data_IF_202727758423
#
_entry.id   IF_202727758423
#
_cell.length_a   1.000
_cell.length_b   1.000
_cell.length_c   1.000
_cell.angle_alpha   90.00
_cell.angle_beta   90.00
_cell.angle_gamma   90.00
#
_symmetry.space_group_name_H-M   'P 1'
#
loop_
_entity.id
_entity.type
_entity.pdbx_description
1 polymer ?
#
# COMPACT_ATOMS: atom_id res chain seq x y z
N UNK A 1 -7.04 23.37 -32.21
CA UNK A 1 -8.09 23.82 -31.72
C UNK A 1 -8.79 22.41 -32.33
N UNK A 2 -9.68 21.69 -32.38
CA UNK A 2 -9.83 21.47 -30.99
C UNK A 2 -10.84 19.80 -31.29
N UNK A 3 -10.73 18.80 -30.10
CA UNK A 3 -11.67 18.37 -29.36
C UNK A 3 -12.80 17.41 -30.24
N UNK A 4 -12.21 16.18 -29.99
CA UNK A 4 -13.08 14.93 -28.91
C UNK A 4 -14.71 14.16 -29.57
N UNK A 5 -14.76 13.24 -29.93
CA UNK A 5 -14.87 12.57 -29.07
C UNK A 5 -16.82 11.55 -28.98
N UNK A 6 -16.89 10.63 -29.78
CA UNK A 6 -18.27 10.11 -30.30
C UNK A 6 -18.51 9.53 -28.66
N UNK A 7 -19.19 9.97 -27.91
CA UNK A 7 -20.05 9.29 -27.04
C UNK A 7 -21.36 8.37 -27.75
N UNK A 8 -21.15 6.82 -27.39
CA UNK A 8 -22.45 6.47 -27.50
C UNK A 8 -23.71 6.80 -26.56
N UNK A 9 -24.18 7.55 -26.40
CA UNK A 9 -25.43 8.14 -25.41
C UNK A 9 -26.65 7.06 -25.43
N UNK A 10 -26.45 6.20 -25.06
CA UNK A 10 -28.01 5.06 -24.87
C UNK A 10 -29.11 5.67 -24.40
N UNK A 11 -30.41 6.04 -24.74
CA UNK A 11 -31.10 6.60 -24.56
C UNK A 11 -32.09 5.49 -23.33
N UNK A 12 -32.03 6.02 -22.29
CA UNK A 12 -32.96 5.34 -21.07
C UNK A 12 -34.23 6.06 -21.20
N UNK A 13 -35.43 5.47 -20.93
CA UNK A 13 -36.92 6.05 -21.60
C UNK A 13 -36.92 6.79 -20.15
N UNK A 14 -38.11 8.00 -20.17
CA UNK A 14 -38.31 8.98 -19.20
C UNK A 14 -39.29 8.31 -18.13
N UNK A 15 -39.26 8.40 -16.46
CA UNK A 15 -40.17 7.73 -15.93
C UNK A 15 -41.49 8.46 -15.30
N UNK A 16 -42.43 7.83 -15.69
CA UNK A 16 -43.59 8.44 -15.79
C UNK A 16 -43.95 9.58 -13.96
N UNK A 17 -44.85 10.26 -14.01
CA UNK A 17 -44.46 11.33 -12.98
C UNK A 17 -45.20 10.26 -11.90
N UNK A 18 -44.65 9.85 -10.91
CA UNK A 18 -45.11 9.69 -9.50
C UNK A 18 -46.13 11.22 -8.34
N UNK A 19 -46.96 10.71 -7.42
CA UNK A 19 -47.71 11.81 -7.11
C UNK A 19 -46.88 12.13 -6.22
N UNK A 20 -46.92 13.53 -6.20
CA UNK A 20 -46.43 14.35 -5.33
C UNK A 20 -45.59 14.27 -3.81
N UNK A 21 -47.08 13.83 -3.14
CA UNK A 21 -46.80 12.99 -1.72
C UNK A 21 -45.54 11.61 -1.77
N UNK A 22 -45.63 10.99 -2.67
CA UNK A 22 -44.42 9.72 -3.12
C UNK A 22 -43.29 10.81 -2.85
N UNK A 23 -42.80 11.62 -3.34
CA UNK A 23 -41.61 12.04 -3.28
C UNK A 23 -41.32 12.99 -2.08
N UNK A 24 -42.24 13.28 -1.10
CA UNK A 24 -41.63 13.96 0.08
C UNK A 24 -41.41 13.24 0.92
N UNK A 25 -41.74 11.93 1.02
CA UNK A 25 -42.20 10.93 2.09
C UNK A 25 -40.70 10.35 1.74
N UNK A 26 -40.15 10.17 0.55
CA UNK A 26 -38.83 9.74 0.12
C UNK A 26 -37.61 10.55 0.27
N UNK A 27 -38.30 11.89 0.04
CA UNK A 27 -36.81 12.74 0.49
C UNK A 27 -36.91 12.78 2.15
N UNK A 28 -37.59 12.45 3.13
CA UNK A 28 -37.54 12.44 4.44
C UNK A 28 -36.88 11.42 4.96
N UNK A 29 -36.90 10.10 3.98
CA UNK A 29 -35.99 9.05 4.48
C UNK A 29 -34.76 9.17 3.65
N UNK A 30 -34.44 10.07 3.03
CA UNK A 30 -33.07 9.74 2.17
C UNK A 30 -32.45 11.31 3.02
N UNK A 31 -32.95 11.96 3.75
CA UNK A 31 -32.36 13.39 4.91
C UNK A 31 -32.19 12.27 6.20
N UNK A 32 -33.04 11.10 6.72
CA UNK A 32 -32.98 10.49 7.67
C UNK A 32 -31.98 9.58 7.84
N UNK A 33 -31.73 8.84 6.60
CA UNK A 33 -30.49 7.46 6.20
C UNK A 33 -29.20 8.48 6.03
N UNK A 34 -29.38 9.98 5.33
CA UNK A 34 -28.45 10.37 5.43
C UNK A 34 -27.45 11.19 6.47
N UNK A 35 -28.63 11.08 7.70
CA UNK A 35 -28.10 11.78 9.33
C UNK A 35 -27.14 10.44 9.73
N UNK A 36 -28.06 8.91 9.93
CA UNK A 36 -27.80 8.19 10.37
C UNK A 36 -25.64 7.57 9.94
N UNK A 37 -25.22 7.86 8.55
CA UNK A 37 -24.40 7.49 7.74
C UNK A 37 -23.57 8.91 8.64
N UNK A 38 -23.26 9.01 9.81
CA UNK A 38 -21.81 10.17 10.09
C UNK A 38 -20.59 9.71 8.94
N UNK A 39 -19.98 10.78 8.87
CA UNK A 39 -18.82 10.16 8.19
C UNK A 39 -18.27 9.26 8.51
N UNK A 40 -17.89 8.26 7.54
CA UNK A 40 -16.61 7.04 7.72
C UNK A 40 -15.32 7.70 8.15
N UNK A 41 -15.36 8.14 8.91
CA UNK A 41 -13.61 8.40 8.82
C UNK A 41 -12.95 7.50 8.99
N UNK A 42 -13.19 6.19 9.37
CA UNK A 42 -12.35 5.22 10.05
C UNK A 42 -11.40 4.52 8.85
N UNK A 43 -11.45 5.28 7.34
CA UNK A 43 -10.40 5.05 6.83
C UNK A 43 -9.52 6.60 6.28
N UNK A 44 -9.93 7.19 7.01
CA UNK A 44 -9.00 8.74 7.17
C UNK A 44 -7.60 8.89 7.43
N UNK A 45 -7.73 7.87 8.97
CA UNK A 45 -6.80 7.71 9.68
C UNK A 45 -5.80 6.79 9.35
N UNK A 46 -6.07 5.51 8.13
CA UNK A 46 -4.69 5.08 7.88
C UNK A 46 -3.65 5.47 7.05
N UNK A 47 -4.78 6.41 6.14
CA UNK A 47 -4.12 7.20 5.43
C UNK A 47 -3.26 8.28 5.89
N UNK A 48 -3.43 8.82 6.56
CA UNK A 48 -3.24 9.67 7.85
C UNK A 48 -1.33 9.24 8.40
N UNK A 49 -1.69 7.97 8.62
CA UNK A 49 -0.52 7.50 8.84
C UNK A 49 1.12 6.92 7.75
N UNK A 50 -0.21 6.93 6.89
CA UNK A 50 1.20 6.95 6.01
C UNK A 50 1.62 8.18 5.16
N UNK A 51 1.29 9.30 5.27
CA UNK A 51 1.50 10.82 5.37
C UNK A 51 2.16 11.14 6.45
N UNK A 52 2.33 10.42 7.74
CA UNK A 52 3.11 11.08 8.93
C UNK A 52 4.47 10.19 9.04
N UNK A 53 4.67 8.47 8.28
CA UNK A 53 5.21 8.20 8.35
C UNK A 53 6.60 8.54 6.76
N UNK A 54 5.67 9.13 5.78
CA UNK A 54 6.51 10.03 4.93
C UNK A 54 6.80 11.07 5.26
N UNK A 55 6.26 12.16 6.45
CA UNK A 55 7.07 13.04 7.07
C UNK A 55 7.91 13.20 7.98
N UNK A 56 8.12 11.76 8.72
CA UNK A 56 9.01 11.57 9.29
C UNK A 56 10.30 11.02 8.12
N UNK A 57 9.63 10.30 7.28
CA UNK A 57 11.49 9.86 6.68
C UNK A 57 11.91 10.93 5.66
N UNK A 58 11.00 12.39 5.06
CA UNK A 58 11.61 13.50 5.06
C UNK A 58 11.97 13.96 5.89
N UNK A 59 11.67 14.62 6.84
CA UNK A 59 12.60 14.87 7.83
C UNK A 59 13.83 14.23 8.40
N UNK A 60 14.01 12.71 7.94
CA UNK A 60 15.36 12.27 8.09
C UNK A 60 16.45 12.63 7.38
N UNK A 61 15.96 12.88 6.02
CA UNK A 61 16.81 12.84 4.68
C UNK A 61 18.10 13.68 5.47
N UNK A 62 19.27 13.30 4.64
CA UNK A 62 20.70 13.83 4.81
C UNK A 62 20.11 15.32 4.31
N UNK A 63 21.35 16.13 4.28
CA UNK A 63 21.26 17.22 4.32
C UNK A 63 21.51 17.77 2.77
N UNK A 64 22.58 16.63 2.18
CA UNK A 64 22.61 16.77 0.87
C UNK A 64 21.70 15.82 0.42
N UNK A 65 20.71 15.54 0.34
CA UNK A 65 19.67 15.00 -0.15
C UNK A 65 19.23 16.26 -1.44
N UNK A 66 18.82 15.92 -2.95
CA UNK A 66 18.13 16.87 -3.80
C UNK A 66 17.44 17.76 -3.54
N UNK A 67 17.99 18.98 -3.48
CA UNK A 67 17.11 20.32 -2.69
C UNK A 67 15.31 19.93 -3.51
N UNK A 68 14.81 19.82 -5.02
CA UNK A 68 13.87 20.12 -5.42
C UNK A 68 12.60 18.44 -4.67
N UNK A 69 13.18 17.67 -3.84
CA UNK A 69 12.58 16.84 -3.23
C UNK A 69 11.56 17.77 -1.90
N UNK A 70 12.64 18.94 -1.49
CA UNK A 70 11.91 19.47 0.14
C UNK A 70 11.20 20.53 -0.44
N UNK A 71 11.09 21.34 -1.71
CA UNK A 71 10.01 22.23 -2.36
C UNK A 71 8.74 21.58 -1.34
N UNK A 72 7.69 22.84 -1.17
CA UNK A 72 6.49 22.52 -0.50
C UNK A 72 5.92 21.74 -1.00
N UNK A 73 5.79 21.96 -2.64
CA UNK A 73 4.80 21.13 -3.94
C UNK A 73 5.12 19.30 -4.13
N UNK A 74 6.88 19.36 -3.62
CA UNK A 74 7.25 17.64 -3.47
C UNK A 74 6.81 17.09 -2.37
N UNK A 75 7.16 18.31 -1.49
CA UNK A 75 6.98 17.36 0.29
C UNK A 75 5.29 16.79 0.26
N UNK A 76 4.48 17.75 -0.21
CA UNK A 76 2.83 17.57 -0.08
C UNK A 76 2.65 16.38 -1.23
N UNK A 77 3.25 16.21 -2.10
CA UNK A 77 3.11 15.03 -3.55
C UNK A 77 3.16 14.11 -2.77
N UNK A 78 4.58 13.75 -2.15
CA UNK A 78 5.22 12.68 -1.40
C UNK A 78 4.34 12.35 -0.41
N UNK A 79 3.71 12.69 0.64
CA UNK A 79 2.53 12.48 1.48
C UNK A 79 1.75 12.33 1.09
N UNK A 80 0.94 12.96 -0.24
CA UNK A 80 -0.09 12.26 -0.41
C UNK A 80 0.01 10.72 -1.37
N UNK A 81 1.24 10.49 -2.14
CA UNK A 81 1.37 9.44 -2.79
C UNK A 81 1.12 8.18 -1.89
N UNK A 82 2.07 8.53 -0.20
CA UNK A 82 1.86 7.95 0.63
C UNK A 82 0.27 6.70 0.83
N UNK A 83 -0.80 7.30 -0.10
CA UNK A 83 -2.00 6.83 -0.03
C UNK A 83 -2.55 6.13 -0.75
N UNK A 84 -1.12 6.06 -2.17
CA UNK A 84 -1.70 5.73 -3.71
C UNK A 84 -1.87 4.33 -4.00
N UNK A 85 -1.41 3.49 -3.14
CA UNK A 85 -1.45 1.97 -3.35
C UNK A 85 -3.06 1.40 -2.81
N UNK A 86 -3.10 2.14 -1.49
CA UNK A 86 -4.92 1.77 -0.89
C UNK A 86 -5.93 2.40 -2.02
N UNK A 87 -5.65 3.66 -2.70
CA UNK A 87 -6.80 3.84 -4.00
C UNK A 87 -6.82 3.16 -5.05
N UNK A 88 -5.47 2.69 -5.31
CA UNK A 88 -6.03 1.18 -6.63
C UNK A 88 -6.85 -0.08 -5.78
N UNK A 89 -7.05 -0.06 -4.79
CA UNK A 89 -8.10 -0.93 -4.27
C UNK A 89 -9.91 -0.74 -4.41
N UNK A 90 -9.80 0.60 -4.55
CA UNK A 90 -11.07 1.20 -4.82
C UNK A 90 -11.47 0.81 -6.94
N UNK A 91 -10.62 -0.07 -7.65
CA UNK A 91 -10.97 -0.50 -8.92
C UNK A 91 -11.69 -1.41 -8.71
N UNK A 92 -12.98 -1.44 -9.19
CA UNK A 92 -13.67 -2.90 -9.79
C UNK A 92 -13.52 -4.22 -9.89
N UNK A 93 -12.62 -3.44 -11.23
CA UNK A 93 -12.24 -4.34 -12.22
C UNK A 93 -11.10 -5.35 -10.45
N UNK A 94 -10.89 -6.90 -10.93
CA UNK A 94 -10.74 -7.61 -9.96
C UNK A 94 -8.85 -7.94 -10.52
N UNK A 95 -8.82 -8.12 -11.51
CA UNK A 95 -7.61 -8.15 -12.12
C UNK A 95 -6.56 -6.99 -11.77
N UNK A 96 -6.67 -5.83 -11.14
CA UNK A 96 -5.86 -4.84 -10.11
C UNK A 96 -6.06 -5.20 -8.26
N UNK A 97 -7.05 -5.65 -8.10
CA UNK A 97 -7.04 -6.30 -6.28
C UNK A 97 -5.70 -7.85 -6.76
N UNK A 98 -6.47 -8.43 -7.64
CA UNK A 98 -5.37 -9.81 -7.48
C UNK A 98 -4.13 -9.58 -7.82
N UNK A 99 -3.29 -8.23 -8.36
CA UNK A 99 -2.10 -7.92 -8.31
C UNK A 99 -1.71 -6.95 -6.92
N UNK A 100 -2.99 -6.25 -6.92
CA UNK A 100 -2.57 -5.22 -5.64
C UNK A 100 -2.11 -5.37 -4.31
N UNK A 101 -3.51 -6.02 -3.57
CA UNK A 101 -3.96 -6.46 -2.29
C UNK A 101 -2.83 -7.35 -2.15
N UNK A 102 -2.35 -8.67 -2.32
CA UNK A 102 -1.05 -8.92 -1.77
C UNK A 102 0.32 -8.47 -2.10
N UNK A 103 0.61 -7.20 -2.39
CA UNK A 103 1.57 -6.64 -2.33
C UNK A 103 1.72 -5.55 -0.86
N UNK A 104 0.80 -5.97 -0.24
CA UNK A 104 0.71 -4.97 1.04
C UNK A 104 0.90 -5.91 2.29
N UNK A 105 1.01 -7.12 2.69
CA UNK A 105 1.32 -8.34 3.56
C UNK A 105 2.19 -9.11 3.07
N UNK A 106 2.68 -9.71 4.00
CA UNK A 106 3.20 -11.09 4.14
C UNK A 106 2.79 -12.00 5.08
N UNK A 107 2.03 -12.81 5.39
CA UNK A 107 1.27 -13.83 6.41
C UNK A 107 2.61 -14.53 6.38
N UNK A 108 3.67 -14.87 7.37
CA UNK A 108 4.30 -15.36 7.88
C UNK A 108 3.93 -16.56 8.25
N UNK A 109 3.25 -16.82 8.94
CA UNK A 109 2.40 -18.46 9.12
C UNK A 109 1.49 -19.10 8.16
N UNK A 110 1.69 -18.78 6.95
CA UNK A 110 1.00 -19.09 5.76
C UNK A 110 1.63 -19.60 5.19
N UNK A 111 3.26 -19.73 4.98
CA UNK A 111 4.18 -20.18 4.62
C UNK A 111 4.67 -21.44 5.25
N UNK A 112 3.94 -21.85 6.23
CA UNK A 112 4.18 -23.07 6.86
C UNK A 112 3.01 -24.11 6.04
N UNK A 113 2.37 -24.26 5.48
CA UNK A 113 1.59 -25.31 4.89
C UNK A 113 2.55 -25.81 3.24
N UNK A 114 3.26 -24.56 3.02
CA UNK A 114 4.23 -24.92 1.75
C UNK A 114 6.08 -25.34 2.36
N UNK A 115 6.02 -25.60 3.79
CA UNK A 115 7.09 -25.72 4.14
C UNK A 115 8.39 -25.14 4.21
N UNK A 116 8.12 -24.10 4.11
CA UNK A 116 8.91 -22.67 3.34
C UNK A 116 8.98 -22.12 4.44
N UNK A 117 10.44 -21.40 4.71
CA UNK A 117 11.14 -20.35 5.51
C UNK A 117 11.36 -18.93 4.88
N UNK A 118 11.19 -17.69 5.14
CA UNK A 118 11.44 -16.88 4.89
C UNK A 118 13.27 -16.51 4.40
N UNK A 119 13.89 -17.52 5.12
CA UNK A 119 15.37 -17.35 4.56
C UNK A 119 15.67 -18.05 3.45
N UNK A 120 14.66 -19.31 2.67
CA UNK A 120 14.69 -19.74 1.89
C UNK A 120 14.01 -18.92 0.54
N UNK A 121 13.26 -17.90 0.51
CA UNK A 121 12.72 -17.70 -0.48
C UNK A 121 13.63 -16.56 -1.28
N UNK A 122 13.14 -17.07 -3.04
CA UNK A 122 14.08 -15.86 -3.68
C UNK A 122 13.40 -14.81 -3.67
N UNK A 123 14.45 -13.81 -4.23
CA UNK A 123 14.13 -12.62 -4.27
C UNK A 123 13.46 -12.10 -5.24
N UNK A 124 13.69 -12.79 -6.72
CA UNK A 124 12.28 -12.62 -7.61
C UNK A 124 11.01 -13.14 -7.27
N UNK A 125 10.34 -12.31 -7.84
CA UNK A 125 8.74 -12.43 -7.14
C UNK A 125 8.22 -13.82 -8.38
N UNK A 126 8.91 -13.73 -9.34
CA UNK A 126 8.04 -15.04 -10.06
C UNK A 126 8.85 -16.43 -9.81
N UNK A 127 9.53 -16.17 -9.51
CA UNK A 127 10.74 -17.55 -8.73
C UNK A 127 9.82 -17.96 -6.94
N UNK A 128 9.55 -16.88 -6.87
CA UNK A 128 8.81 -17.01 -5.21
C UNK A 128 7.62 -17.80 -5.76
N UNK A 129 6.87 -16.90 -7.03
CA UNK A 129 5.43 -17.73 -7.13
C UNK A 129 6.12 -19.33 -7.53
N UNK A 130 7.01 -19.76 -7.97
CA UNK A 130 7.30 -21.19 -8.79
C UNK A 130 7.61 -21.61 -8.06
N UNK A 131 8.12 -21.28 -6.72
CA UNK A 131 8.44 -22.13 -5.24
C UNK A 131 7.34 -22.37 -4.30
N UNK A 132 6.35 -21.64 -4.30
CA UNK A 132 5.39 -21.73 -3.71
C UNK A 132 4.04 -22.74 -4.80
N UNK A 133 4.03 -22.62 -5.81
CA UNK A 133 3.71 -23.46 -6.66
C UNK A 133 4.26 -25.09 -6.90
N UNK A 134 5.23 -25.75 -6.74
CA UNK A 134 6.01 -26.37 -7.05
C UNK A 134 6.40 -26.95 -5.86
N UNK A 135 5.71 -26.23 -4.51
CA UNK A 135 5.13 -26.95 -3.03
C UNK A 135 4.16 -27.40 -3.00
N UNK A 136 3.25 -26.40 -3.24
CA UNK A 136 1.82 -27.22 -3.41
C UNK A 136 1.75 -28.17 -4.11
N UNK A 137 2.34 -28.58 -5.21
CA UNK A 137 1.95 -29.64 -6.12
C UNK A 137 2.90 -31.09 -5.70
N UNK A 138 3.68 -30.67 -4.66
CA UNK A 138 4.75 -31.67 -3.75
C UNK A 138 3.99 -32.20 -2.67
N UNK A 139 3.14 -31.19 -2.31
CA UNK A 139 2.24 -31.51 -0.87
C UNK A 139 0.59 -31.84 -1.00
N UNK A 140 0.53 -31.75 -2.00
CA UNK A 140 -1.07 -31.99 -2.61
C UNK A 140 -1.76 -31.11 -1.96
N UNK A 141 -1.73 -29.32 -1.75
CA UNK A 141 -2.41 -28.27 -0.98
C UNK A 141 -3.48 -28.29 -2.10
N UNK A 142 -4.33 -27.44 -1.43
CA UNK A 142 -5.81 -27.44 -2.66
C UNK A 142 -5.40 -25.50 -3.42
N UNK A 143 -6.17 -25.59 -4.55
CA UNK A 143 -5.96 -23.98 -4.77
C UNK A 143 -6.67 -23.01 -3.95
N UNK A 144 -6.08 -21.83 -3.12
CA UNK A 144 -6.91 -20.69 -2.69
C UNK A 144 -8.41 -20.96 -3.69
N UNK A 145 -9.35 -20.51 -2.78
CA UNK A 145 -10.70 -20.56 -3.59
C UNK A 145 -11.54 -19.59 -2.42
N UNK A 146 -11.30 -19.28 -1.03
CA UNK A 146 -12.48 -18.83 -0.15
C UNK A 146 -12.63 -17.58 -1.23
N UNK A 147 -12.67 -16.67 -1.44
CA UNK A 147 -12.61 -15.28 -2.25
C UNK A 147 -11.93 -15.27 -3.60
N UNK A 148 -13.51 -14.24 -3.91
CA UNK A 148 -13.82 -14.22 -5.55
C UNK A 148 -12.80 -13.22 -6.46
N UNK A 149 -12.05 -12.66 -5.56
CA UNK A 149 -10.61 -12.45 -6.37
C UNK A 149 -9.57 -13.56 -6.68
N UNK A 150 -9.71 -14.68 -5.32
CA UNK A 150 -8.69 -15.28 -5.88
C UNK A 150 -7.17 -15.37 -4.83
N UNK A 151 -7.40 -14.31 -3.68
CA UNK A 151 -6.26 -13.85 -3.16
C UNK A 151 -6.41 -14.34 -1.58
N UNK A 152 -7.46 -14.86 -0.58
CA UNK A 152 -7.10 -15.24 0.42
C UNK A 152 -6.36 -16.78 0.46
N UNK A 153 -5.72 -16.66 1.74
CA UNK A 153 -4.81 -17.78 1.80
C UNK A 153 -3.23 -17.69 1.12
N UNK A 154 -3.24 -16.84 0.25
CA UNK A 154 -1.88 -16.19 -0.36
C UNK A 154 -1.08 -15.74 0.89
N UNK A 155 0.18 -15.91 1.35
CA UNK A 155 0.83 -15.03 1.95
C UNK A 155 1.70 -14.13 1.93
N UNK A 156 1.58 -13.46 -0.19
CA UNK A 156 1.58 -12.19 0.17
C UNK A 156 3.16 -11.85 -0.33
N UNK A 157 3.02 -10.50 -0.60
CA UNK A 157 4.35 -10.04 -1.54
C UNK A 157 5.09 -8.91 -0.87
N UNK A 158 4.88 -8.24 0.05
CA UNK A 158 5.47 -7.12 0.83
C UNK A 158 6.53 -6.71 0.54
N UNK A 159 7.53 -7.59 0.68
CA UNK A 159 9.00 -7.13 0.65
C UNK A 159 9.21 -7.31 -0.88
N UNK A 160 9.12 -7.89 -1.91
CA UNK A 160 9.09 -7.84 -3.30
C UNK A 160 8.49 -6.24 -3.83
N UNK A 161 7.45 -6.10 -3.23
CA UNK A 161 7.07 -5.19 -3.36
C UNK A 161 7.47 -3.47 -3.21
N UNK A 162 8.03 -4.03 -2.23
CA UNK A 162 9.53 -2.93 -1.43
C UNK A 162 10.40 -2.65 -2.10
N UNK A 163 11.32 -3.84 -2.59
CA UNK A 163 12.03 -4.18 -3.27
C UNK A 163 12.53 -3.38 -4.11
N UNK A 164 10.73 -3.88 -5.40
CA UNK A 164 10.78 -3.67 -6.72
C UNK A 164 10.52 -2.60 -6.60
N UNK A 165 9.98 -1.16 -6.06
CA UNK A 165 9.73 0.31 -5.96
C UNK A 165 11.13 1.00 -5.58
N UNK A 166 11.78 0.22 -4.68
CA UNK A 166 12.85 0.89 -4.09
C UNK A 166 13.74 0.89 -5.52
N UNK A 167 13.89 -0.40 -6.27
CA UNK A 167 14.34 -0.84 -7.63
C UNK A 167 14.39 0.60 -8.99
N UNK A 168 12.76 0.67 -9.00
CA UNK A 168 12.63 1.54 -9.74
C UNK A 168 12.51 3.07 -9.49
N UNK A 169 12.50 3.57 -8.13
CA UNK A 169 13.28 5.11 -7.22
C UNK A 169 14.61 5.09 -7.86
N UNK A 170 15.89 3.85 -7.84
CA UNK A 170 16.70 4.20 -7.72
C UNK A 170 17.26 4.37 -9.74
N UNK A 171 16.46 3.10 -10.32
CA UNK A 171 16.24 3.67 -11.85
C UNK A 171 16.26 5.00 -12.01
N UNK A 172 15.09 5.55 -11.49
CA UNK A 172 14.99 7.23 -11.68
C UNK A 172 15.80 8.15 -11.59
N UNK A 173 16.24 7.93 -10.21
CA UNK A 173 17.82 8.87 -9.82
C UNK A 173 18.84 8.47 -11.04
N UNK A 174 18.76 7.56 -11.34
CA UNK A 174 19.63 6.50 -12.31
C UNK A 174 19.86 7.59 -13.72
N UNK A 175 18.78 7.64 -14.46
CA UNK A 175 18.14 8.57 -15.52
C UNK A 175 18.21 10.26 -15.28
N UNK A 176 17.43 10.50 -14.19
CA UNK A 176 17.40 12.05 -13.86
C UNK A 176 19.13 12.31 -13.59
N UNK A 177 19.77 11.66 -13.32
CA UNK A 177 21.45 12.18 -13.44
C UNK A 177 21.90 12.18 -14.64
N UNK A 178 21.58 11.62 -15.43
CA UNK A 178 22.10 11.64 -17.20
C UNK A 178 21.00 12.90 -17.84
N UNK A 179 19.99 13.19 -17.10
CA UNK A 179 19.21 14.06 -18.06
C UNK A 179 19.55 15.76 -17.59
N UNK A 180 19.74 15.50 -16.48
CA UNK A 180 20.49 16.63 -15.58
C UNK A 180 22.44 17.33 -16.61
N UNK A 181 22.67 16.37 -17.12
CA UNK A 181 23.84 16.38 -17.92
C UNK A 181 23.68 16.70 -19.35
N UNK A 182 22.83 16.01 -19.70
CA UNK A 182 22.45 15.84 -21.33
C UNK A 182 21.08 16.37 -21.52
N UNK A 183 20.61 16.46 -20.85
CA UNK A 183 18.66 16.56 -21.19
C UNK A 183 18.38 17.84 -21.20
N UNK A 184 17.05 18.26 -21.73
CA UNK A 184 16.42 19.33 -21.77
C UNK A 184 15.82 19.91 -20.77
N UNK A 185 15.60 21.14 -20.54
CA UNK A 185 14.32 21.45 -18.98
C UNK A 185 13.23 21.11 -18.72
N UNK A 186 12.56 20.52 -19.43
CA UNK A 186 11.63 20.05 -19.59
C UNK A 186 11.30 17.76 -19.22
N UNK A 187 12.73 17.60 -19.93
CA UNK A 187 13.34 15.87 -19.58
C UNK A 187 13.65 15.97 -18.29
N UNK A 188 14.35 17.09 -17.73
CA UNK A 188 14.59 16.82 -16.19
C UNK A 188 13.98 17.14 -15.38
N UNK A 189 12.93 18.06 -15.60
CA UNK A 189 11.33 18.21 -14.87
C UNK A 189 10.67 17.18 -15.10
N UNK A 190 9.89 15.89 -15.83
CA UNK A 190 9.55 14.97 -16.01
C UNK A 190 10.18 13.83 -14.59
N UNK A 191 11.33 14.10 -15.44
CA UNK A 191 12.18 13.07 -14.56
C UNK A 191 12.32 13.66 -12.61
N UNK A 192 12.23 14.57 -12.48
CA UNK A 192 12.33 14.94 -10.87
C UNK A 192 10.83 14.74 -10.67
N UNK A 193 9.54 14.38 -11.42
CA UNK A 193 7.97 14.71 -11.16
C UNK A 193 7.90 12.84 -11.12
N UNK A 194 9.06 12.00 -11.64
CA UNK A 194 8.87 10.56 -11.44
C UNK A 194 9.29 10.25 -10.40
N UNK A 195 10.98 10.45 -10.03
CA UNK A 195 11.58 10.44 -8.43
C UNK A 195 10.56 10.97 -7.42
N UNK A 196 9.93 12.15 -7.18
CA UNK A 196 9.34 12.25 -6.49
C UNK A 196 7.63 11.16 -6.25
N UNK A 197 7.48 11.08 -7.50
CA UNK A 197 6.40 9.64 -7.61
C UNK A 197 6.58 8.17 -7.40
N UNK A 198 8.04 8.00 -7.41
CA UNK A 198 8.29 6.62 -6.71
C UNK A 198 8.47 6.71 -5.65
N UNK A 199 9.14 7.93 -5.10
CA UNK A 199 9.48 7.95 -3.16
C UNK A 199 8.29 7.96 -2.59
N UNK A 200 6.93 8.87 -3.35
CA UNK A 200 5.69 8.66 -2.30
C UNK A 200 5.34 7.28 -2.28
N UNK A 201 4.84 6.29 -3.63
CA UNK A 201 4.31 5.13 -3.73
C UNK A 201 5.57 3.98 -3.21
N UNK A 202 6.81 4.15 -2.90
CA UNK A 202 7.63 3.09 -2.41
C UNK A 202 7.22 3.46 -0.64
N UNK A 203 7.10 4.75 -0.22
CA UNK A 203 6.71 4.99 0.83
C UNK A 203 6.15 4.22 1.66
N UNK A 204 4.34 4.28 1.01
CA UNK A 204 3.34 3.23 1.31
C UNK A 204 3.90 1.96 1.96
N UNK A 205 4.22 1.07 1.26
CA UNK A 205 5.03 -0.22 1.54
C UNK A 205 5.84 -0.69 2.45
N UNK A 206 6.29 0.14 2.81
CA UNK A 206 7.90 0.31 3.68
C UNK A 206 6.94 1.25 4.84
N UNK A 207 5.53 2.00 5.23
CA UNK A 207 4.85 2.24 5.85
C UNK A 207 3.87 1.29 6.66
N UNK A 208 2.83 -0.04 5.47
CA UNK A 208 2.68 -1.29 6.03
C UNK A 208 3.47 -2.49 5.95
N UNK A 209 4.83 -2.61 6.09
CA UNK A 209 5.71 -2.85 6.93
C UNK A 209 6.23 -2.81 8.31
N UNK A 210 6.00 -1.48 8.40
CA UNK A 210 5.97 -1.21 10.07
C UNK A 210 4.73 -1.44 10.72
N UNK A 211 3.66 -1.89 10.29
CA UNK A 211 2.36 -2.22 10.81
C UNK A 211 2.72 -3.85 11.19
N UNK A 212 2.79 -4.32 12.52
CA UNK A 212 2.93 -5.72 12.64
C UNK A 212 2.03 -6.70 11.77
N UNK A 213 0.61 -6.42 12.04
CA UNK A 213 -0.61 -7.22 11.42
C UNK A 213 -0.33 -7.21 10.02
N UNK A 214 0.08 -6.58 9.01
CA UNK A 214 0.83 -7.30 8.13
C UNK A 214 1.57 -8.06 8.10
N UNK A 215 2.22 -8.49 9.25
CA UNK A 215 3.13 -9.80 9.16
C UNK A 215 2.61 -11.03 9.04
N UNK A 216 1.44 -11.04 9.95
CA UNK A 216 0.46 -12.65 10.48
C UNK A 216 -0.51 -12.41 9.42
N UNK A 217 -0.91 -13.88 9.39
CA UNK A 217 -2.68 -14.18 9.48
C UNK A 217 -3.59 -14.11 9.76
N UNK A 218 -3.16 -13.02 11.59
CA UNK A 218 -4.24 -13.23 12.70
C UNK A 218 -4.13 -12.03 12.12
N UNK A 219 -4.75 -10.99 11.61
CA UNK A 219 -4.62 -9.61 11.37
C UNK A 219 -5.92 -8.71 11.62
N UNK A 220 -6.95 -10.16 11.21
CA UNK A 220 -8.43 -9.79 11.88
C UNK A 220 -8.55 -10.69 13.08
N UNK A 221 -8.08 -11.07 14.14
CA UNK A 221 -7.93 -11.44 15.14
C UNK A 221 -7.66 -13.09 15.19
N UNK A 222 -7.22 -13.61 16.38
CA UNK A 222 -6.76 -14.62 16.28
C UNK A 222 -7.62 -15.83 15.33
N UNK A 223 -6.66 -17.11 14.62
CA UNK A 223 -7.51 -17.82 13.90
C UNK A 223 -6.71 -19.58 14.32
N UNK A 224 -7.67 -20.57 14.43
CA UNK A 224 -7.47 -21.58 14.96
C UNK A 224 -7.32 -21.73 16.70
N UNK A 225 -5.95 -22.09 17.14
CA UNK A 225 -5.85 -22.72 18.39
C UNK A 225 -5.49 -21.42 19.24
N UNK A 226 -5.89 -20.71 20.21
CA UNK A 226 -5.76 -19.32 20.73
C UNK A 226 -5.21 -19.99 22.18
N UNK A 227 -4.03 -19.76 22.90
CA UNK A 227 -3.82 -20.69 23.45
C UNK A 227 -3.70 -19.43 24.62
N UNK A 228 -3.74 -18.00 24.64
CA UNK A 228 -3.50 -16.65 25.70
C UNK A 228 -4.92 -16.22 25.09
N UNK A 229 -6.16 -16.89 24.72
CA UNK A 229 -7.11 -15.75 24.61
C UNK A 229 -6.95 -14.68 24.26
N UNK A 230 -6.51 -13.87 22.64
CA UNK A 230 -6.08 -13.23 22.41
C UNK A 230 -7.49 -13.08 21.32
N UNK A 231 -7.64 -11.24 20.68
CA UNK A 231 -8.64 -11.34 20.37
C UNK A 231 -9.04 -11.66 19.38
N UNK A 232 -10.42 -12.80 19.29
CA UNK A 232 -10.83 -12.99 17.72
C UNK A 232 -11.92 -11.96 17.28
N UNK A 233 -11.71 -10.95 17.43
CA UNK A 233 -12.34 -9.79 16.46
C UNK A 233 -11.77 -9.65 15.54
N UNK A 234 -13.05 -9.52 14.26
CA UNK A 234 -12.49 -9.37 13.14
C UNK A 234 -12.33 -7.99 12.15
N UNK A 235 -12.01 -7.11 13.53
CA UNK A 235 -12.19 -5.60 13.08
C UNK A 235 -11.27 -5.15 13.81
N UNK A 236 -9.94 -6.59 14.60
CA UNK A 236 -8.64 -5.72 15.18
C UNK A 236 -7.66 -4.92 14.14
N UNK A 237 -7.77 -5.44 12.84
CA UNK A 237 -6.83 -5.00 11.51
C UNK A 237 -7.07 -3.71 11.84
N UNK A 238 -8.69 -2.89 11.64
CA UNK A 238 -8.80 -1.95 11.23
C UNK A 238 -9.16 -0.75 12.79
N UNK A 239 -9.29 -1.65 13.76
CA UNK A 239 -8.90 -0.98 15.10
C UNK A 239 -7.50 -0.41 15.28
N UNK A 240 -6.70 -1.28 14.99
CA UNK A 240 -5.31 -1.13 15.24
C UNK A 240 -5.03 0.29 13.93
N UNK A 241 -5.62 0.29 12.43
CA UNK A 241 -5.21 0.96 11.83
C UNK A 241 -5.70 2.41 11.87
N UNK A 242 -6.84 2.27 12.81
CA UNK A 242 -7.35 4.00 12.49
C UNK A 242 -7.94 3.89 14.22
N UNK A 243 -8.60 3.18 14.90
CA UNK A 243 -9.69 3.50 16.22
C UNK A 243 -8.57 3.30 17.46
N UNK A 244 -7.41 2.71 17.39
CA UNK A 244 -6.66 2.77 18.09
C UNK A 244 -5.74 4.07 18.58
N UNK A 245 -5.13 4.70 17.59
CA UNK A 245 -4.49 5.87 17.69
C UNK A 245 -5.84 7.07 18.21
N UNK A 246 -7.01 7.04 17.70
CA UNK A 246 -8.03 7.60 18.09
C UNK A 246 -8.59 7.48 19.35
N UNK A 247 -8.15 6.60 19.87
CA UNK A 247 -8.87 6.17 21.26
C UNK A 247 -7.90 6.88 21.98
N UNK A 248 -6.40 7.15 22.00
CA UNK A 248 -4.91 7.91 22.58
C UNK A 248 -5.16 8.76 22.23
N UNK A 249 -5.79 9.71 21.67
CA UNK A 249 -5.61 10.97 21.06
C UNK A 249 -4.77 11.45 19.95
N UNK A 250 -4.66 10.57 19.30
CA UNK A 250 -3.55 10.74 18.60
C UNK A 250 -2.03 10.17 18.46
N UNK A 251 -1.28 10.94 17.90
CA UNK A 251 0.58 11.04 18.43
C UNK A 251 0.56 12.84 18.53
N UNK A 252 2.05 12.55 19.45
CA UNK A 252 2.80 14.00 19.28
C UNK A 252 3.91 14.03 18.60
N UNK A 253 2.95 14.65 17.53
CA UNK A 253 3.66 14.52 15.70
C UNK A 253 5.07 15.44 16.25
N UNK A 254 5.17 16.32 16.86
CA UNK A 254 6.18 17.20 16.99
C UNK A 254 7.03 16.69 18.08
N UNK A 255 6.63 15.61 19.08
CA UNK A 255 7.79 15.05 19.63
C UNK A 255 8.43 13.73 18.93
N UNK A 256 7.39 13.57 18.15
CA UNK A 256 8.22 12.25 17.05
C UNK A 256 9.23 12.84 16.04
N UNK A 257 9.01 13.97 15.60
CA UNK A 257 9.79 14.99 15.05
C UNK A 257 11.34 15.49 15.24
N UNK A 258 11.21 15.72 16.63
CA UNK A 258 11.95 16.40 17.33
C UNK A 258 12.93 14.65 18.07
N UNK A 259 12.07 13.91 17.64
CA UNK A 259 13.54 12.25 17.80
C UNK A 259 13.92 11.75 16.86
N UNK A 260 13.41 12.01 15.48
CA UNK A 260 14.11 11.69 13.88
C UNK A 260 15.41 11.58 14.30
N UNK A 261 15.96 10.84 13.93
CA UNK A 261 17.39 10.67 13.26
C UNK A 261 17.90 10.75 12.00
N UNK A 262 18.76 11.45 11.51
CA UNK A 262 19.18 11.13 10.03
C UNK A 262 19.55 9.61 9.51
N UNK A 263 18.96 9.76 8.38
CA UNK A 263 18.82 8.70 7.83
C UNK A 263 19.75 8.10 7.46
N UNK A 264 20.40 6.72 7.51
CA UNK A 264 21.62 6.20 7.38
C UNK A 264 21.66 5.69 5.67
N UNK A 265 22.13 5.47 5.33
CA UNK A 265 22.49 3.99 4.08
C UNK A 265 22.34 2.43 4.85
N UNK A 266 21.71 2.37 4.30
CA UNK A 266 21.44 0.57 4.46
C UNK A 266 22.81 -0.07 4.07
N UNK A 267 23.27 -0.98 4.62
CA UNK A 267 24.48 -1.77 4.44
C UNK A 267 24.39 -2.28 3.28
N UNK A 268 24.78 -2.67 2.09
CA UNK A 268 24.72 -4.05 1.34
C UNK A 268 25.09 -4.89 1.52
N UNK A 269 24.74 -6.09 2.23
CA UNK A 269 25.99 -7.35 2.13
C UNK A 269 26.32 -7.47 1.11
N UNK A 270 27.25 -8.30 0.80
CA UNK A 270 27.82 -8.88 -0.15
C UNK A 270 26.54 -9.80 -1.12
N UNK A 271 27.12 -9.25 -2.72
CA UNK A 271 25.79 -10.25 -3.89
C UNK A 271 25.76 -11.50 -3.39
N UNK A 272 25.05 -11.72 -3.28
CA UNK A 272 25.10 -13.29 -3.62
C UNK A 272 24.13 -13.60 -4.80
N UNK A 273 24.37 -14.03 -6.10
CA UNK A 273 23.76 -14.41 -7.09
C UNK A 273 22.42 -13.35 -7.96
N UNK A 274 23.24 -12.01 -8.14
CA UNK A 274 22.05 -11.02 -9.13
C UNK A 274 21.00 -10.40 -8.28
N UNK A 275 21.08 -10.50 -6.65
CA UNK A 275 20.34 -9.92 -6.42
C UNK A 275 20.56 -8.61 -5.33
N UNK A 276 20.26 -7.70 -5.22
CA UNK A 276 20.76 -6.01 -4.14
C UNK A 276 20.56 -7.09 -2.44
N UNK A 277 21.72 -7.47 -2.38
CA UNK A 277 21.71 -8.59 -0.99
C UNK A 277 20.66 -8.25 0.21
N UNK A 278 20.14 -6.69 0.59
CA UNK A 278 19.57 -6.31 1.02
C UNK A 278 17.76 -7.28 1.52
N UNK A 279 17.27 -7.58 0.20
CA UNK A 279 16.05 -8.65 0.47
C UNK A 279 16.56 -9.80 1.27
N UNK A 280 17.93 -10.34 0.90
CA UNK A 280 18.30 -11.64 1.31
C UNK A 280 18.58 -11.03 3.01
N UNK A 281 19.13 -10.28 3.42
CA UNK A 281 19.54 -9.72 4.65
C UNK A 281 18.37 -9.34 5.67
N UNK A 282 17.07 -9.03 4.96
CA UNK A 282 15.85 -8.79 5.61
C UNK A 282 15.11 -10.35 5.88
N UNK A 283 15.33 -11.07 4.60
CA UNK A 283 14.62 -12.29 5.08
C UNK A 283 14.93 -13.69 5.76
N UNK A 284 16.04 -13.06 6.41
CA UNK A 284 17.03 -13.87 6.92
C UNK A 284 16.04 -14.49 8.40
#
# INVERSE_FOLDING_TARGET
MGKTGEQLSVASPLPRPQPFFVILRRFIVFILVGLLIGPADVHAWDYLRHRFVNQLALASLPKNFPAFVRTVSNTERILFLGGEPDRWRNQRDRALRHLNSPDHYLDIEDLAPYQLKPAQLSHFRYEYVEQMAAARVRLKLPLPNENADRIKGHPGFLPWAINENYLKLVSAFSYLKVFEEMGTPQEIANARANVVYRMGVLSHFVGDASQPLHTTRHYNGWVGDNPKDYTVSRRFHAWIDGGFLEAIGGHDEKALLAKVRPAKRLATPESTDDASGRFQAVMQ
#
